data_IF_121586850785
#
_entry.id   IF_121586850785
#
_cell.length_a   1.000
_cell.length_b   1.000
_cell.length_c   1.000
_cell.angle_alpha   90.00
_cell.angle_beta   90.00
_cell.angle_gamma   90.00
#
_symmetry.space_group_name_H-M   'P 1'
#
loop_
_entity.id
_entity.type
_entity.pdbx_description
1 polymer ?
#
# COMPACT_ATOMS: atom_id res chain seq x y z
N UNK A 1 35.80 -38.76 -5.01
CA UNK A 1 35.49 -38.21 -4.26
C UNK A 1 34.45 -37.07 -5.11
N UNK A 2 32.58 -37.52 -4.87
CA UNK A 2 31.76 -36.88 -5.92
C UNK A 2 30.99 -36.27 -4.51
N UNK A 3 30.85 -35.07 -5.17
CA UNK A 3 30.60 -33.89 -4.49
C UNK A 3 28.67 -33.67 -4.96
N UNK A 4 27.75 -34.13 -4.19
CA UNK A 4 26.66 -33.90 -4.94
C UNK A 4 26.29 -32.41 -4.35
N UNK A 5 26.21 -31.80 -5.50
CA UNK A 5 25.62 -30.57 -5.57
C UNK A 5 24.34 -30.59 -5.30
N UNK A 6 23.84 -30.43 -4.55
CA UNK A 6 22.09 -30.06 -3.85
C UNK A 6 21.82 -28.69 -4.85
N UNK A 7 20.80 -28.56 -6.14
CA UNK A 7 20.84 -27.73 -6.76
C UNK A 7 19.36 -27.35 -5.80
N UNK A 8 19.75 -26.31 -5.29
CA UNK A 8 18.11 -25.93 -4.08
C UNK A 8 17.80 -24.98 -5.42
N UNK A 9 16.83 -25.02 -6.06
CA UNK A 9 15.60 -24.42 -7.23
C UNK A 9 14.89 -24.41 -5.95
N UNK A 10 15.11 -22.81 -5.28
CA UNK A 10 14.41 -22.11 -4.90
C UNK A 10 13.31 -21.56 -5.64
N UNK A 11 12.17 -22.46 -5.64
CA UNK A 11 11.57 -22.01 -6.56
C UNK A 11 10.25 -21.03 -5.16
N UNK A 12 10.83 -19.53 -5.75
CA UNK A 12 9.55 -18.62 -4.71
C UNK A 12 8.32 -18.87 -5.08
N UNK A 13 7.77 -18.95 -3.88
CA UNK A 13 6.37 -18.96 -3.73
C UNK A 13 6.03 -17.98 -4.32
N UNK A 14 5.27 -17.54 -4.81
CA UNK A 14 5.24 -16.12 -5.78
C UNK A 14 3.45 -15.80 -4.87
N UNK A 15 2.72 -17.14 -4.71
CA UNK A 15 1.69 -17.01 -3.89
C UNK A 15 1.69 -16.64 -2.83
N UNK A 16 2.78 -17.06 -1.71
CA UNK A 16 3.13 -16.54 -0.65
C UNK A 16 3.71 -14.99 -0.50
N UNK A 17 4.03 -14.71 -1.22
CA UNK A 17 4.96 -13.34 -1.92
C UNK A 17 3.84 -11.82 -1.95
N UNK A 18 2.84 -12.27 -2.35
CA UNK A 18 1.75 -11.69 -2.94
C UNK A 18 0.89 -11.46 -1.68
N UNK A 19 0.30 -12.62 -0.75
CA UNK A 19 -0.16 -12.56 0.80
C UNK A 19 0.63 -12.40 1.46
N UNK A 20 1.75 -12.25 1.67
CA UNK A 20 2.60 -11.11 2.60
C UNK A 20 2.29 -9.90 2.33
N UNK A 21 3.20 -9.50 1.05
CA UNK A 21 2.68 -7.87 0.70
C UNK A 21 1.77 -7.37 0.98
N UNK A 22 0.60 -8.01 0.62
CA UNK A 22 -0.97 -7.62 0.89
C UNK A 22 -1.29 -7.53 2.25
N UNK A 23 -1.08 -8.40 2.81
CA UNK A 23 -1.09 -8.51 4.58
C UNK A 23 -0.13 -6.98 5.31
N UNK A 24 1.08 -7.05 4.52
CA UNK A 24 1.86 -5.90 5.27
C UNK A 24 1.17 -4.70 4.75
N UNK A 25 0.77 -4.38 3.64
CA UNK A 25 0.28 -3.21 2.68
C UNK A 25 -0.99 -2.58 3.75
N UNK A 26 -1.66 -3.91 4.00
CA UNK A 26 -3.20 -3.61 4.80
C UNK A 26 -2.90 -2.82 6.29
N UNK A 27 -2.10 -3.97 6.64
CA UNK A 27 -1.71 -3.52 8.31
C UNK A 27 -0.64 -2.06 7.93
N UNK A 28 -0.12 -1.83 7.00
CA UNK A 28 0.89 -0.39 6.93
C UNK A 28 -0.62 0.58 7.05
N UNK A 29 -1.16 0.57 6.01
CA UNK A 29 -2.34 1.25 5.83
C UNK A 29 -3.34 1.84 6.66
N UNK A 30 -3.50 0.60 7.97
CA UNK A 30 -4.26 1.02 8.80
C UNK A 30 -3.63 1.70 9.66
N UNK A 31 -2.08 1.28 10.27
CA UNK A 31 -1.22 2.53 10.79
C UNK A 31 -1.27 3.68 10.26
N UNK A 32 -1.28 4.24 9.18
CA UNK A 32 -1.64 5.36 8.21
C UNK A 32 -2.35 5.84 8.83
N UNK A 33 -3.72 5.36 8.99
CA UNK A 33 -5.13 6.18 8.79
C UNK A 33 -5.56 6.43 9.96
N UNK A 34 -4.90 5.70 11.14
CA UNK A 34 -5.03 6.09 12.60
C UNK A 34 -3.84 7.20 12.93
N UNK A 35 -2.61 6.84 12.26
CA UNK A 35 -1.54 7.56 13.40
C UNK A 35 -1.57 9.05 12.66
N UNK A 36 -2.00 9.04 11.23
CA UNK A 36 -1.62 10.55 10.43
C UNK A 36 -2.91 11.38 11.04
N UNK A 37 -4.03 11.07 11.76
CA UNK A 37 -5.15 12.21 12.34
C UNK A 37 -4.21 12.64 13.57
N UNK A 38 -4.05 11.37 14.17
CA UNK A 38 -4.06 11.81 15.88
C UNK A 38 -2.37 12.45 16.00
N UNK A 39 -1.48 12.38 14.58
CA UNK A 39 -0.26 13.37 14.59
C UNK A 39 -0.77 14.72 14.36
N UNK A 40 -1.33 14.91 13.06
CA UNK A 40 -1.46 16.37 12.62
C UNK A 40 -2.92 16.97 12.69
N UNK A 41 -3.95 16.37 13.56
CA UNK A 41 -5.36 16.62 13.54
C UNK A 41 -6.40 16.91 12.04
N UNK A 42 -5.61 16.35 11.23
CA UNK A 42 -6.16 15.96 9.97
C UNK A 42 -7.48 14.74 10.02
N UNK A 43 -7.53 14.49 8.84
CA UNK A 43 -8.67 13.40 8.28
C UNK A 43 -7.88 12.07 7.84
N UNK A 44 -8.61 10.87 8.34
CA UNK A 44 -8.05 9.71 7.33
C UNK A 44 -8.01 9.70 6.03
N UNK A 45 -9.36 10.76 5.62
CA UNK A 45 -9.33 10.85 3.94
C UNK A 45 -7.94 11.54 3.37
N UNK A 46 -7.24 12.39 3.71
CA UNK A 46 -5.78 12.82 3.57
C UNK A 46 -5.04 11.98 2.98
N UNK A 47 -4.72 10.74 3.77
CA UNK A 47 -3.85 9.29 4.00
C UNK A 47 -4.17 8.70 2.14
N UNK A 48 -5.29 8.68 1.84
CA UNK A 48 -5.87 8.18 0.69
C UNK A 48 -5.49 9.28 -0.91
N UNK A 49 -5.67 10.65 -0.29
CA UNK A 49 -5.21 11.53 -1.21
C UNK A 49 -4.27 11.54 -1.85
N UNK A 50 -3.20 11.45 -0.74
CA UNK A 50 -1.69 11.63 -0.74
C UNK A 50 -1.59 10.56 -1.71
N UNK A 51 -1.83 9.33 -1.79
CA UNK A 51 -1.74 8.12 -2.69
C UNK A 51 -2.17 8.21 -3.47
N UNK A 52 -3.42 8.51 -3.89
CA UNK A 52 -4.31 9.02 -5.01
C UNK A 52 -3.60 10.51 -5.80
N UNK A 53 -2.86 11.11 -5.52
CA UNK A 53 -2.69 12.01 -6.15
C UNK A 53 -1.24 11.62 -7.10
N UNK A 54 -0.44 10.10 -6.38
CA UNK A 54 0.18 9.54 -7.57
C UNK A 54 -0.51 9.50 -8.98
N UNK A 55 -1.60 9.32 -9.35
CA UNK A 55 -2.34 8.76 -10.46
C UNK A 55 -3.10 10.16 -10.87
N UNK A 56 -3.77 10.50 -9.85
CA UNK A 56 -4.66 11.82 -10.51
C UNK A 56 -4.18 12.82 -10.26
N UNK A 57 -3.00 13.31 -9.80
CA UNK A 57 -2.27 14.49 -9.91
C UNK A 57 -2.92 15.49 -8.52
N UNK A 58 -2.37 16.56 -8.57
CA UNK A 58 -2.20 17.65 -7.20
C UNK A 58 -3.74 18.12 -6.95
N UNK A 59 -4.47 18.03 -7.47
CA UNK A 59 -5.94 18.56 -7.69
C UNK A 59 -6.83 17.67 -6.76
N UNK A 60 -6.54 16.65 -6.09
CA UNK A 60 -7.15 15.68 -5.13
C UNK A 60 -6.33 16.18 -3.66
N UNK A 61 -5.41 16.90 -3.97
CA UNK A 61 -4.70 17.19 -2.48
C UNK A 61 -5.36 18.48 -1.61
N UNK A 62 -6.17 19.31 -2.40
CA UNK A 62 -6.33 20.58 -1.74
C UNK A 62 -7.61 20.39 -0.67
N UNK A 63 -7.50 21.18 0.63
CA UNK A 63 -8.50 20.72 1.64
C UNK A 63 -9.71 21.47 0.83
N UNK A 64 -11.28 21.18 1.23
CA UNK A 64 -11.16 20.02 2.61
C UNK A 64 -11.02 18.41 2.16
N UNK A 65 -10.19 17.91 2.84
CA UNK A 65 -10.07 16.38 2.87
C UNK A 65 -11.15 15.36 3.28
N UNK A 66 -12.32 15.32 2.26
CA UNK A 66 -13.87 14.79 2.78
C UNK A 66 -13.31 13.65 1.86
N UNK A 67 -14.21 12.55 2.52
CA UNK A 67 -14.73 11.54 0.85
C UNK A 67 -14.75 11.25 -0.33
N UNK A 68 -13.83 10.60 -1.36
CA UNK A 68 -13.98 10.89 -2.35
C UNK A 68 -13.52 8.58 -3.28
N UNK A 69 -14.68 9.01 -3.20
CA UNK A 69 -15.18 6.96 -3.92
C UNK A 69 -13.94 6.92 -5.05
N UNK A 70 -13.43 7.27 -5.80
CA UNK A 70 -12.75 7.71 -6.82
C UNK A 70 -11.12 7.63 -6.45
N UNK A 71 -10.86 8.97 -6.01
CA UNK A 71 -9.61 8.91 -4.68
C UNK A 71 -9.37 7.53 -3.74
N UNK A 72 -10.11 7.54 -3.46
CA UNK A 72 -9.77 6.06 -2.55
C UNK A 72 -9.49 4.95 -3.19
N UNK A 73 -10.29 4.61 -4.14
CA UNK A 73 -10.36 3.29 -5.32
C UNK A 73 -8.86 3.59 -5.98
N UNK A 74 -8.46 4.56 -6.37
CA UNK A 74 -7.23 4.79 -6.71
C UNK A 74 -5.96 4.77 -5.96
N UNK A 75 -6.28 5.25 -4.87
CA UNK A 75 -5.44 4.67 -4.01
C UNK A 75 -5.17 3.36 -3.39
N UNK A 76 -5.88 2.90 -3.18
CA UNK A 76 -6.11 1.40 -3.01
C UNK A 76 -5.29 0.89 -4.29
N UNK A 77 -5.51 0.75 -5.50
CA UNK A 77 -5.03 0.25 -6.52
C UNK A 77 -3.45 0.37 -6.75
N UNK A 78 -3.16 1.72 -6.15
CA UNK A 78 -1.43 2.31 -6.05
C UNK A 78 -0.72 1.72 -4.91
N UNK A 79 -2.06 1.60 -3.69
CA UNK A 79 -1.27 0.83 -2.36
C UNK A 79 -0.70 -0.29 -2.34
N UNK A 80 -1.89 -1.30 -2.63
CA UNK A 80 -1.42 -2.42 -3.09
C UNK A 80 -0.71 -2.90 -4.23
N UNK A 81 -0.81 -2.07 -5.42
CA UNK A 81 -0.05 -2.43 -6.55
C UNK A 81 1.35 -2.81 -6.40
N UNK A 82 1.85 -1.85 -5.18
CA UNK A 82 3.11 -1.16 -4.81
C UNK A 82 3.62 -2.21 -3.91
N UNK A 83 2.69 -2.59 -2.94
CA UNK A 83 2.97 -3.67 -1.87
C UNK A 83 3.30 -5.09 -1.86
N UNK A 84 2.99 -5.72 -3.31
CA UNK A 84 2.90 -6.97 -3.58
C UNK A 84 4.48 -7.22 -4.81
#
# INVERSE_FOLDING_TARGET
MTSFRVQMRHVMDWKAAVLAGLSAGAGFLLVLLIAYPLATGGTPWTVFRFIGAIVLGKTVLPPPTSFDAGVVVAALIVHFGLAV
#
